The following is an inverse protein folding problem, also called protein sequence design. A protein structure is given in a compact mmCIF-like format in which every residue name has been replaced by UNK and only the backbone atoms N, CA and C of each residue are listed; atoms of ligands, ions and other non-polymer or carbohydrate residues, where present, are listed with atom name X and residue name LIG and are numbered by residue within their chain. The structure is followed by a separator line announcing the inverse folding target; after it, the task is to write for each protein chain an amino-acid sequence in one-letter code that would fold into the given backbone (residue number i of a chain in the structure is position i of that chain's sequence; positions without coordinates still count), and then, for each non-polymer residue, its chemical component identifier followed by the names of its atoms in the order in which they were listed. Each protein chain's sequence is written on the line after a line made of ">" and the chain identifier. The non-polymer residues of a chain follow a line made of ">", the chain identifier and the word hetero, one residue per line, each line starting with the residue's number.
data_IF_224705109742
#
_entry.id   IF_224705109742
#
_cell.length_a   1.000
_cell.length_b   1.000
_cell.length_c   1.000
_cell.angle_alpha   90.00
_cell.angle_beta   90.00
_cell.angle_gamma   90.00
#
_symmetry.space_group_name_H-M   'P 1'
#
loop_
_entity.id
_entity.type
_entity.pdbx_description
1 polymer ?
#
# COMPACT_ATOMS: atom_id res chain seq x y z
N UNK A 1 61.63 4.33 -5.72
CA UNK A 1 60.70 4.18 -7.12
C UNK A 1 61.23 2.47 -7.41
N UNK A 2 59.73 1.85 -7.04
CA UNK A 2 60.33 0.75 -7.04
C UNK A 2 58.96 -0.53 -7.38
N UNK A 3 58.33 -0.41 -8.14
CA UNK A 3 57.26 -1.05 -8.94
C UNK A 3 57.48 -2.65 -8.69
N UNK A 4 56.65 -3.15 -7.93
CA UNK A 4 56.39 -4.33 -7.51
C UNK A 4 55.80 -5.39 -8.36
N UNK A 5 56.15 -6.39 -9.13
CA UNK A 5 55.77 -7.23 -10.12
C UNK A 5 54.45 -7.85 -9.80
N UNK A 6 53.11 -7.63 -10.33
CA UNK A 6 52.11 -8.10 -10.61
C UNK A 6 52.21 -9.63 -10.45
N UNK A 7 51.76 -10.34 -9.73
CA UNK A 7 51.87 -12.01 -9.49
C UNK A 7 51.33 -12.59 -10.54
N UNK A 8 51.88 -13.34 -11.05
CA UNK A 8 51.74 -14.63 -12.11
C UNK A 8 50.34 -14.84 -11.78
N UNK A 9 48.92 -15.45 -12.48
CA UNK A 9 48.03 -16.02 -12.58
C UNK A 9 48.55 -17.32 -12.79
N UNK A 10 49.01 -18.20 -11.71
CA UNK A 10 48.75 -19.67 -11.85
C UNK A 10 47.16 -20.35 -12.37
N UNK A 11 46.60 -20.50 -13.17
CA UNK A 11 45.55 -21.06 -13.74
C UNK A 11 44.95 -22.70 -12.58
N UNK A 12 43.64 -22.56 -12.82
CA UNK A 12 42.83 -23.35 -11.94
C UNK A 12 43.92 -24.77 -11.78
N UNK A 13 44.19 -25.10 -10.66
CA UNK A 13 44.66 -26.67 -10.40
C UNK A 13 43.31 -26.98 -10.75
N UNK A 14 44.11 -28.40 -11.46
CA UNK A 14 43.03 -29.73 -11.90
C UNK A 14 43.07 -30.29 -10.09
N UNK A 15 41.80 -30.33 -9.52
CA UNK A 15 41.81 -31.06 -8.29
C UNK A 15 41.47 -32.28 -8.62
N UNK A 16 41.86 -32.91 -8.27
CA UNK A 16 41.59 -34.08 -7.63
C UNK A 16 40.15 -34.83 -7.94
N UNK A 17 39.94 -35.74 -8.77
CA UNK A 17 38.03 -36.51 -8.19
C UNK A 17 37.88 -36.31 -6.98
N UNK A 18 37.16 -35.42 -6.44
CA UNK A 18 36.45 -35.68 -4.91
C UNK A 18 35.41 -36.46 -5.39
N UNK A 19 34.69 -37.64 -5.21
CA UNK A 19 33.34 -37.97 -5.47
C UNK A 19 32.48 -36.60 -4.77
N UNK A 20 31.55 -36.29 -6.48
CA UNK A 20 30.11 -35.41 -5.93
C UNK A 20 29.83 -35.75 -4.70
N UNK A 21 30.19 -35.57 -3.69
CA UNK A 21 28.94 -35.78 -2.41
C UNK A 21 27.83 -34.83 -2.83
N UNK A 22 26.72 -35.25 -3.01
CA UNK A 22 26.25 -33.95 -3.35
C UNK A 22 25.51 -33.35 -2.29
N UNK A 23 25.11 -31.56 -2.41
CA UNK A 23 25.04 -30.74 -1.03
C UNK A 23 24.26 -31.24 -0.15
N UNK A 24 23.41 -32.84 -0.06
CA UNK A 24 22.68 -33.04 0.36
C UNK A 24 23.39 -33.70 1.52
N UNK A 25 24.16 -34.25 1.27
CA UNK A 25 25.01 -35.37 1.98
C UNK A 25 25.96 -34.40 3.15
N UNK A 26 26.03 -33.53 2.62
CA UNK A 26 26.89 -32.53 3.86
C UNK A 26 26.00 -32.35 4.83
N UNK A 27 24.91 -31.86 4.56
CA UNK A 27 23.80 -31.57 5.90
C UNK A 27 23.82 -32.53 6.58
N UNK A 28 23.67 -34.07 6.18
CA UNK A 28 23.44 -35.27 6.99
C UNK A 28 24.87 -35.42 8.01
N UNK A 29 25.90 -34.83 7.44
CA UNK A 29 26.79 -34.83 8.04
C UNK A 29 27.29 -34.36 9.70
N UNK A 30 26.18 -33.08 9.53
CA UNK A 30 26.49 -32.04 10.88
C UNK A 30 25.95 -32.86 12.07
N UNK A 31 26.99 -33.13 13.02
CA UNK A 31 26.01 -33.33 14.03
C UNK A 31 24.53 -33.04 14.48
N UNK A 32 23.71 -33.21 14.98
CA UNK A 32 22.32 -32.41 15.69
C UNK A 32 22.64 -31.42 16.69
N UNK A 33 22.96 -30.52 16.50
CA UNK A 33 22.75 -29.18 17.04
C UNK A 33 21.78 -29.03 18.23
N UNK A 34 22.42 -29.62 19.49
CA UNK A 34 21.84 -30.02 20.64
C UNK A 34 21.62 -28.31 21.01
N UNK A 35 20.47 -28.06 21.45
CA UNK A 35 20.31 -26.34 21.50
C UNK A 35 20.71 -26.26 22.54
N UNK A 36 22.27 -25.34 23.10
CA UNK A 36 22.83 -25.03 24.57
C UNK A 36 22.24 -24.22 25.15
N UNK A 37 21.76 -24.52 25.94
CA UNK A 37 21.23 -23.72 27.09
C UNK A 37 22.12 -22.06 27.10
N UNK A 38 21.45 -20.59 27.06
CA UNK A 38 21.88 -19.98 26.05
C UNK A 38 23.27 -19.14 27.70
N UNK A 39 23.99 -18.44 26.93
CA UNK A 39 25.37 -18.59 27.75
C UNK A 39 24.55 -17.27 28.44
N UNK A 40 25.07 -16.58 29.57
CA UNK A 40 24.94 -15.46 30.57
C UNK A 40 25.03 -14.29 29.95
N UNK A 41 25.76 -13.96 28.62
CA UNK A 41 25.75 -13.12 28.31
C UNK A 41 24.52 -13.04 26.98
N UNK A 42 24.15 -14.25 26.61
CA UNK A 42 23.24 -13.96 25.30
C UNK A 42 21.91 -14.02 26.04
N UNK A 43 21.85 -14.55 27.57
CA UNK A 43 20.62 -14.21 28.08
C UNK A 43 20.18 -12.51 28.57
N UNK A 44 21.61 -12.16 28.53
CA UNK A 44 21.40 -10.23 29.07
C UNK A 44 20.76 -9.82 27.92
N UNK A 45 20.96 -9.96 26.47
CA UNK A 45 21.04 -9.60 25.26
C UNK A 45 19.24 -9.78 24.98
N UNK A 46 18.85 -10.93 24.95
CA UNK A 46 17.47 -11.82 24.83
C UNK A 46 16.66 -10.79 25.75
N UNK A 47 17.13 -10.79 27.08
CA UNK A 47 16.25 -9.54 27.73
C UNK A 47 16.32 -8.73 27.21
N UNK A 48 17.46 -7.67 27.06
CA UNK A 48 17.24 -6.40 26.10
C UNK A 48 16.69 -6.58 25.18
N UNK A 49 16.73 -6.85 24.33
CA UNK A 49 15.47 -7.27 22.99
C UNK A 49 14.35 -7.21 23.31
N UNK A 50 13.56 -8.59 24.32
CA UNK A 50 12.75 -8.42 24.98
C UNK A 50 11.89 -6.83 26.03
N UNK A 51 12.84 -6.41 26.21
CA UNK A 51 12.56 -4.91 27.15
C UNK A 51 12.14 -3.99 26.16
N UNK A 52 12.89 -3.88 24.96
CA UNK A 52 12.89 -3.18 24.00
C UNK A 52 11.54 -3.44 22.91
N UNK A 53 11.58 -4.40 22.84
CA UNK A 53 10.04 -4.98 21.63
C UNK A 53 8.84 -4.43 22.96
N UNK A 54 8.86 -4.92 23.99
CA UNK A 54 7.73 -4.45 24.61
C UNK A 54 7.68 -2.91 25.55
N UNK A 55 8.61 -2.26 25.47
CA UNK A 55 8.19 -0.84 25.18
C UNK A 55 7.96 -0.15 23.84
N UNK A 56 8.53 -0.51 22.43
CA UNK A 56 8.06 -0.28 21.44
C UNK A 56 6.02 -0.62 21.21
N UNK A 57 6.06 -1.85 22.14
CA UNK A 57 5.03 -2.71 20.96
C UNK A 57 4.01 -1.41 22.23
N UNK A 58 3.87 -0.85 23.66
CA UNK A 58 3.49 -0.21 24.49
C UNK A 58 3.12 1.27 24.25
N UNK A 59 4.61 1.97 23.35
CA UNK A 59 4.61 3.14 22.52
C UNK A 59 3.61 3.00 21.64
N UNK A 60 3.18 2.27 20.47
CA UNK A 60 2.53 2.10 19.34
C UNK A 60 0.92 2.02 19.92
N UNK A 61 0.54 0.99 21.06
CA UNK A 61 -0.58 0.83 21.59
C UNK A 61 -1.28 2.30 22.42
N UNK A 62 -0.46 3.12 22.88
CA UNK A 62 -0.91 4.26 23.62
C UNK A 62 -0.98 5.54 22.39
N UNK A 63 -0.10 5.46 21.54
CA UNK A 63 -0.13 5.85 20.33
C UNK A 63 -1.84 5.86 19.19
N UNK A 64 -2.12 4.99 19.15
CA UNK A 64 -3.09 4.52 18.48
C UNK A 64 -4.33 4.42 19.53
N UNK A 65 -4.48 4.38 21.06
CA UNK A 65 -5.71 4.59 21.54
C UNK A 65 -5.38 6.13 21.78
N UNK A 66 -4.71 6.71 21.82
CA UNK A 66 -4.69 8.67 21.87
C UNK A 66 -5.76 8.99 20.25
N UNK A 67 -4.94 8.43 18.79
CA UNK A 67 -5.43 8.83 17.86
C UNK A 67 -6.98 8.33 17.93
N UNK A 68 -7.16 7.02 18.58
CA UNK A 68 -8.90 6.55 18.15
C UNK A 68 -9.74 7.64 19.37
N UNK A 69 -8.92 8.17 20.76
CA UNK A 69 -9.16 8.82 21.50
C UNK A 69 -9.95 10.73 20.58
N UNK A 70 -8.75 11.14 19.73
CA UNK A 70 -8.79 12.31 19.44
C UNK A 70 -9.80 11.91 18.26
N UNK A 71 -10.07 11.40 17.51
CA UNK A 71 -10.87 11.08 16.07
C UNK A 71 -12.56 10.65 16.70
N UNK A 72 -12.67 10.34 17.91
CA UNK A 72 -13.67 10.30 18.85
C UNK A 72 -14.55 11.31 19.28
N UNK A 73 -13.47 12.17 19.61
CA UNK A 73 -13.58 13.79 20.02
C UNK A 73 -14.48 14.51 18.78
N UNK A 74 -13.37 14.71 17.42
CA UNK A 74 -13.68 15.07 16.90
C UNK A 74 -15.24 14.78 16.18
N UNK A 75 -15.54 13.81 16.01
CA UNK A 75 -16.84 13.46 15.50
C UNK A 75 -17.93 13.69 16.55
N UNK A 76 -18.00 13.36 17.82
CA UNK A 76 -18.81 14.35 18.66
C UNK A 76 -18.64 16.06 18.52
N UNK A 77 -17.75 16.56 18.06
CA UNK A 77 -17.91 18.32 18.51
C UNK A 77 -18.49 18.18 17.06
N UNK A 78 -17.91 17.53 15.83
CA UNK A 78 -18.91 17.79 14.75
C UNK A 78 -20.25 17.15 14.64
N UNK A 79 -20.71 16.44 15.74
CA UNK A 79 -22.18 16.30 15.44
C UNK A 79 -23.05 17.25 16.74
N UNK A 80 -22.12 17.68 17.64
CA UNK A 80 -22.80 18.52 18.38
C UNK A 80 -23.02 19.99 17.57
N UNK A 81 -22.25 20.52 17.23
CA UNK A 81 -21.81 21.55 15.54
C UNK A 81 -23.25 21.50 14.63
N UNK A 82 -23.27 20.30 14.36
CA UNK A 82 -24.24 19.68 13.49
C UNK A 82 -26.16 20.49 14.08
N UNK A 83 -25.83 19.65 15.15
CA UNK A 83 -27.33 19.83 16.09
C UNK A 83 -27.23 21.53 16.31
N UNK A 84 -26.44 22.03 16.38
CA UNK A 84 -26.75 23.61 16.94
C UNK A 84 -27.20 24.29 15.54
N UNK A 85 -26.49 24.05 14.92
CA UNK A 85 -26.75 24.64 12.88
C UNK A 85 -28.26 24.31 12.67
N UNK A 86 -29.12 22.88 13.16
CA UNK A 86 -30.25 22.70 12.67
C UNK A 86 -31.14 22.76 13.91
N UNK A 87 -30.77 23.45 15.37
CA UNK A 87 -31.63 24.14 16.15
C UNK A 87 -32.40 25.35 15.67
N UNK A 88 -30.86 25.73 15.12
CA UNK A 88 -30.94 27.38 14.43
C UNK A 88 -32.10 27.64 13.19
N UNK A 89 -32.78 27.11 12.97
CA UNK A 89 -32.82 27.37 11.60
C UNK A 89 -34.70 26.63 11.65
N UNK A 90 -35.26 27.09 13.21
CA UNK A 90 -36.81 26.80 13.28
C UNK A 90 -37.43 28.48 13.08
N UNK A 91 -37.15 28.70 12.15
CA UNK A 91 -38.52 29.85 11.36
C UNK A 91 -40.01 28.82 10.92
N UNK A 92 -40.97 29.25 11.62
CA UNK A 92 -42.39 28.59 11.57
C UNK A 92 -42.75 29.24 10.16
N UNK A 93 -43.62 27.82 9.47
CA UNK A 93 -44.25 28.36 8.80
C UNK A 93 -45.43 27.17 8.67
N UNK A 94 -46.81 27.85 8.10
CA UNK A 94 -48.10 26.73 8.67
C UNK A 94 -48.09 25.86 7.68
N UNK A 95 -48.91 24.29 7.58
CA UNK A 95 -49.42 23.80 6.42
C UNK A 95 -50.41 24.46 5.63
N UNK A 96 -50.08 24.13 4.21
CA UNK A 96 -50.64 24.25 3.11
C UNK A 96 -50.22 23.72 2.00
N UNK A 97 -50.86 22.34 1.65
CA UNK A 97 -50.96 21.57 0.59
C UNK A 97 -49.61 21.44 -0.21
N UNK A 98 -49.09 20.44 -0.29
CA UNK A 98 -48.05 19.45 -0.78
C UNK A 98 -47.83 19.93 -1.87
N UNK A 99 -46.33 19.96 -3.16
CA UNK A 99 -46.78 19.66 -4.37
C UNK A 99 -45.24 18.25 -3.79
N UNK A 100 -45.35 17.48 -5.42
CA UNK A 100 -44.58 16.41 -5.06
C UNK A 100 -43.30 16.68 -4.68
N UNK A 101 -42.63 15.88 -4.32
CA UNK A 101 -41.38 16.03 -3.65
C UNK A 101 -40.29 16.16 -4.15
N UNK A 102 -39.39 17.38 -4.73
CA UNK A 102 -38.34 17.32 -5.97
C UNK A 102 -37.46 15.61 -5.22
N UNK A 103 -37.18 15.17 -6.13
CA UNK A 103 -36.68 13.34 -6.58
C UNK A 103 -35.10 14.20 -6.26
N UNK A 104 -34.44 14.44 -5.32
CA UNK A 104 -33.48 14.40 -5.00
C UNK A 104 -32.23 13.36 -5.72
N UNK A 105 -32.43 13.20 -6.79
CA UNK A 105 -31.29 11.99 -7.28
C UNK A 105 -30.44 12.37 -7.26
N UNK A 106 -29.22 11.85 -6.48
CA UNK A 106 -27.99 11.81 -6.58
C UNK A 106 -27.70 12.70 -7.95
N UNK A 107 -27.46 13.84 -7.85
CA UNK A 107 -26.65 14.49 -8.89
C UNK A 107 -25.98 13.43 -9.72
N UNK A 108 -25.72 12.98 -10.61
CA UNK A 108 -25.21 12.37 -11.53
C UNK A 108 -23.88 13.45 -11.81
N UNK A 109 -22.98 13.35 -11.15
CA UNK A 109 -21.80 13.94 -11.53
C UNK A 109 -21.72 13.60 -12.88
N UNK A 110 -22.21 14.66 -13.76
CA UNK A 110 -21.95 14.21 -15.32
C UNK A 110 -20.53 13.67 -15.61
N UNK A 111 -20.04 12.79 -16.30
CA UNK A 111 -19.12 11.61 -16.12
C UNK A 111 -17.86 12.47 -17.23
N UNK A 112 -18.66 13.83 -17.74
CA UNK A 112 -17.88 14.41 -18.98
C UNK A 112 -17.42 15.84 -18.48
N UNK A 113 -16.54 15.57 -17.21
CA UNK A 113 -15.76 16.62 -16.63
C UNK A 113 -14.36 17.16 -17.36
N UNK A 114 -13.67 15.96 -17.71
CA UNK A 114 -12.71 16.03 -18.30
C UNK A 114 -12.61 16.64 -19.83
N UNK A 115 -12.18 17.46 -20.53
CA UNK A 115 -12.18 18.23 -21.86
C UNK A 115 -11.79 17.21 -22.47
N UNK A 116 -10.43 16.85 -22.07
CA UNK A 116 -9.43 15.48 -22.83
C UNK A 116 -9.98 14.21 -23.02
N UNK A 117 -9.28 13.53 -24.08
CA UNK A 117 -9.77 12.31 -24.98
C UNK A 117 -9.55 11.25 -23.95
N UNK A 118 -10.04 10.23 -23.78
CA UNK A 118 -10.31 9.39 -22.64
C UNK A 118 -8.90 8.58 -23.28
N UNK A 119 -7.97 8.49 -22.44
CA UNK A 119 -6.98 7.67 -22.80
C UNK A 119 -7.75 5.87 -23.09
N UNK A 120 -6.62 5.15 -24.38
CA UNK A 120 -6.95 4.17 -24.90
C UNK A 120 -6.73 2.76 -23.81
N UNK A 121 -7.23 2.32 -24.12
CA UNK A 121 -7.50 1.08 -22.99
C UNK A 121 -6.18 0.21 -23.29
N UNK A 122 -5.20 -0.27 -21.93
CA UNK A 122 -3.84 -0.68 -21.64
C UNK A 122 -3.75 -1.97 -21.73
N UNK A 123 -3.12 -3.10 -22.58
CA UNK A 123 -2.69 -4.37 -22.88
C UNK A 123 -1.63 -5.11 -21.96
N UNK A 124 -1.21 -3.99 -21.54
CA UNK A 124 -0.05 -4.36 -20.80
C UNK A 124 1.59 -4.46 -22.14
N UNK A 125 1.17 -4.10 -23.41
CA UNK A 125 2.62 -4.05 -24.15
C UNK A 125 3.33 -2.72 -23.20
N UNK A 126 4.53 -2.92 -23.45
CA UNK A 126 5.47 -2.03 -22.57
C UNK A 126 5.85 -0.95 -23.95
N UNK A 127 5.29 -1.42 -25.04
CA UNK A 127 5.70 -0.27 -26.23
C UNK A 127 4.55 0.65 -26.34
N UNK A 128 3.22 0.52 -26.09
CA UNK A 128 2.00 1.36 -25.83
C UNK A 128 2.02 2.02 -24.23
N UNK A 129 3.13 1.74 -23.55
CA UNK A 129 3.20 1.88 -22.01
C UNK A 129 3.39 3.54 -21.68
N UNK A 130 4.59 4.39 -22.73
CA UNK A 130 4.49 5.67 -23.07
C UNK A 130 3.53 6.46 -23.42
N UNK A 131 2.99 6.11 -24.53
CA UNK A 131 1.36 6.97 -24.67
C UNK A 131 0.52 7.13 -23.54
N UNK A 132 0.14 5.77 -23.08
CA UNK A 132 -0.91 5.28 -22.32
C UNK A 132 -0.94 6.41 -21.02
N UNK A 133 0.29 6.24 -20.55
CA UNK A 133 1.27 7.40 -19.51
C UNK A 133 0.94 8.53 -19.39
N UNK A 134 1.97 9.58 -21.04
CA UNK A 134 1.54 10.92 -20.99
C UNK A 134 0.00 11.11 -21.01
N UNK A 135 -1.22 10.56 -21.85
CA UNK A 135 -2.83 10.22 -21.88
C UNK A 135 -3.39 10.69 -20.61
N UNK A 136 -2.55 9.30 -19.18
CA UNK A 136 -3.15 9.40 -17.66
C UNK A 136 -2.37 10.52 -17.05
N UNK A 137 -1.46 11.50 -17.10
CA UNK A 137 -0.86 12.01 -16.80
C UNK A 137 -1.42 13.85 -17.56
N UNK A 138 -1.84 13.84 -18.49
CA UNK A 138 -2.61 14.94 -18.92
C UNK A 138 -3.85 14.82 -18.27
N UNK A 139 -4.37 13.58 -17.70
CA UNK A 139 -6.12 13.60 -17.54
C UNK A 139 -5.92 13.82 -16.29
N UNK A 140 -4.41 13.59 -15.45
CA UNK A 140 -4.45 14.43 -13.82
C UNK A 140 -4.51 15.15 -13.55
N UNK A 141 -3.72 16.36 -14.74
CA UNK A 141 -3.56 17.91 -14.28
C UNK A 141 -4.75 18.76 -14.93
N UNK A 142 -5.75 18.08 -15.97
CA UNK A 142 -6.59 18.31 -16.47
C UNK A 142 -7.80 18.51 -14.84
N UNK A 143 -7.93 17.79 -13.99
CA UNK A 143 -8.75 17.77 -12.73
C UNK A 143 -8.26 17.77 -11.74
N UNK A 144 -7.67 18.65 -11.45
CA UNK A 144 -5.87 18.37 -9.77
C UNK A 144 -7.47 18.08 -8.78
N UNK A 145 -8.72 18.39 -8.80
CA UNK A 145 -9.89 18.73 -7.37
C UNK A 145 -10.09 17.14 -8.07
N UNK A 146 -10.70 16.57 -8.91
CA UNK A 146 -11.30 15.53 -8.92
C UNK A 146 -9.70 14.44 -8.68
N UNK A 147 -8.46 14.26 -8.86
CA UNK A 147 -7.13 13.41 -9.04
C UNK A 147 -7.01 13.67 -6.95
N UNK A 148 -7.07 14.47 -6.40
CA UNK A 148 -6.75 14.96 -5.34
C UNK A 148 -6.64 13.95 -4.38
N UNK A 149 -7.13 12.88 -4.41
CA UNK A 149 -6.89 11.21 -3.97
C UNK A 149 -6.45 10.23 -4.66
N UNK A 150 -4.92 10.08 -4.20
CA UNK A 150 -4.41 8.89 -5.06
C UNK A 150 -5.17 7.44 -5.60
N UNK A 151 -6.20 7.46 -3.96
CA UNK A 151 -7.03 6.07 -4.63
C UNK A 151 -8.09 6.28 -5.75
N UNK A 152 -8.12 7.80 -6.30
CA UNK A 152 -8.75 7.69 -7.45
C UNK A 152 -8.21 7.80 -8.44
N UNK A 153 -6.95 8.23 -8.50
CA UNK A 153 -5.88 8.04 -9.52
C UNK A 153 -5.83 6.54 -9.69
N UNK A 154 -5.64 5.76 -8.94
CA UNK A 154 -5.59 4.15 -9.17
C UNK A 154 -6.29 3.67 -9.50
N UNK A 155 -7.89 4.06 -9.26
CA UNK A 155 -8.96 3.86 -9.83
C UNK A 155 -9.30 3.94 -11.27
N UNK A 156 -8.84 4.99 -11.71
CA UNK A 156 -8.94 5.40 -13.09
C UNK A 156 -8.38 5.03 -14.16
N UNK A 157 -6.46 4.43 -13.39
CA UNK A 157 -5.57 4.14 -14.35
C UNK A 157 -6.19 2.33 -14.05
N UNK A 158 -6.88 1.79 -13.20
CA UNK A 158 -7.18 0.68 -13.70
C UNK A 158 -8.37 0.29 -14.44
N UNK A 159 -9.11 1.06 -14.29
CA UNK A 159 -10.15 0.86 -15.35
C UNK A 159 -9.99 0.68 -16.55
N UNK A 160 -8.83 1.30 -17.01
CA UNK A 160 -7.97 1.38 -18.81
C UNK A 160 -7.63 -0.04 -18.59
N UNK A 161 -6.81 -0.72 -17.37
CA UNK A 161 -6.24 -1.79 -17.55
C UNK A 161 -7.17 -3.02 -17.97
N UNK A 162 -7.57 -3.03 -19.03
CA UNK A 162 -8.39 -4.62 -19.82
C UNK A 162 -8.28 -4.93 -20.58
N UNK A 163 -7.00 -5.41 -20.89
CA UNK A 163 -6.58 -7.04 -22.02
C UNK A 163 -5.08 -7.01 -21.25
N UNK A 164 -5.25 -8.30 -21.88
CA UNK A 164 -3.54 -8.94 -21.98
C UNK A 164 -2.58 -8.77 -20.38
N UNK A 165 -1.44 -8.79 -20.20
CA UNK A 165 -0.87 -8.84 -18.63
C UNK A 165 -1.63 -7.51 -17.46
N UNK A 166 -1.95 -6.60 -18.38
CA UNK A 166 -2.47 -5.53 -17.40
C UNK A 166 -3.99 -5.83 -17.21
N UNK A 167 -4.78 -6.44 -17.53
CA UNK A 167 -5.90 -7.27 -16.94
C UNK A 167 -5.53 -8.13 -15.74
N UNK A 168 -4.66 -9.14 -15.86
CA UNK A 168 -4.43 -9.62 -15.04
C UNK A 168 -3.83 -8.64 -13.69
N UNK A 169 -3.06 -8.21 -13.95
CA UNK A 169 -2.90 -7.31 -12.97
C UNK A 169 -3.47 -6.33 -12.16
N UNK A 170 -4.80 -6.41 -13.08
CA UNK A 170 -5.81 -5.17 -12.41
C UNK A 170 -6.90 -5.97 -11.29
N UNK A 171 -7.08 -7.60 -11.78
CA UNK A 171 -7.30 -8.58 -10.92
C UNK A 171 -7.15 -8.63 -9.57
N UNK A 172 -5.13 -9.02 -9.57
CA UNK A 172 -4.33 -9.58 -8.63
C UNK A 172 -4.75 -8.29 -7.43
N UNK A 173 -4.57 -7.09 -7.97
CA UNK A 173 -4.80 -5.58 -7.09
C UNK A 173 -5.67 -5.80 -6.67
N UNK A 174 -7.21 -6.10 -7.13
CA UNK A 174 -8.61 -6.18 -6.43
C UNK A 174 -8.61 -7.39 -5.41
N UNK A 175 -8.30 -8.29 -6.20
CA UNK A 175 -8.29 -9.38 -4.94
C UNK A 175 -7.50 -9.50 -3.71
N UNK A 176 -6.37 -8.18 -3.78
CA UNK A 176 -5.21 -8.02 -2.28
C UNK A 176 -6.00 -6.88 -1.82
N UNK A 177 -6.23 -6.17 -2.18
CA UNK A 177 -6.75 -4.86 -1.62
C UNK A 177 -8.45 -5.29 -0.86
N UNK A 178 -9.13 -6.36 -1.45
CA UNK A 178 -10.07 -7.02 -0.84
C UNK A 178 -9.63 -7.55 0.72
N UNK A 179 -8.56 -8.70 0.55
CA UNK A 179 -8.22 -9.54 1.44
C UNK A 179 -8.00 -8.72 2.77
N UNK A 180 -7.21 -7.44 2.34
CA UNK A 180 -6.49 -6.48 3.23
C UNK A 180 -7.90 -5.96 4.40
N UNK A 181 -9.26 -5.76 4.00
CA UNK A 181 -9.98 -5.24 4.16
C UNK A 181 -11.03 -6.41 5.15
N UNK A 182 -10.66 -7.91 4.87
CA UNK A 182 -11.22 -8.37 5.95
C UNK A 182 -10.23 -8.74 7.18
#
# INVERSE_FOLDING_TARGET
>A
MTTAAFGEWRGPREERDTPEMGMGELWDALPPLEPQPPTSQEAGLEQYVQTRIEQEQKRLHDLYETQLREAKEEVDELLAKLRLATSSSSTSAPAASAPPPPTTQPKRVDRTRTALQKPENFDGDRKKYKAFREALMLNFEDDEEYFADERRKIAYVLSFMTGGAAAAFRTEWMETKMARRM
#
